data_IF_503336849380
#
_entry.id   IF_503336849380
#
_cell.length_a   1.000
_cell.length_b   1.000
_cell.length_c   1.000
_cell.angle_alpha   90.00
_cell.angle_beta   90.00
_cell.angle_gamma   90.00
#
_symmetry.space_group_name_H-M   'P 1'
#
loop_
_entity.id
_entity.type
_entity.pdbx_description
1 polymer ?
#
# COMPACT_ATOMS: atom_id res chain seq x y z
N UNK A 1 9.61 16.86 -0.20
CA UNK A 1 9.22 15.95 0.05
C UNK A 1 9.01 14.72 -1.32
N UNK A 2 9.34 13.43 -0.69
CA UNK A 2 9.40 12.63 -2.24
C UNK A 2 7.71 12.21 -2.01
N UNK A 3 7.69 11.80 -3.41
CA UNK A 3 6.30 11.23 -4.00
C UNK A 3 6.39 9.88 -3.08
N UNK A 4 5.59 8.84 -3.63
CA UNK A 4 5.33 7.48 -2.98
C UNK A 4 5.39 6.88 -4.10
N UNK A 5 6.65 5.65 -4.09
CA UNK A 5 7.15 5.11 -5.04
C UNK A 5 5.74 3.89 -5.77
N UNK A 6 5.67 3.91 -7.07
CA UNK A 6 5.11 3.02 -7.84
C UNK A 6 5.65 1.94 -8.07
N UNK A 7 4.70 0.87 -7.85
CA UNK A 7 5.27 -0.83 -8.35
C UNK A 7 4.06 -0.56 -9.67
N UNK A 8 4.68 -1.45 -10.67
CA UNK A 8 4.03 -2.13 -11.53
C UNK A 8 3.70 -3.52 -11.86
N UNK A 9 2.62 -4.06 -12.79
CA UNK A 9 3.13 -5.73 -12.76
C UNK A 9 3.96 -6.41 -12.88
N UNK A 10 4.86 -5.69 -13.79
CA UNK A 10 6.62 -5.66 -14.01
C UNK A 10 7.30 -5.97 -12.65
N UNK A 11 7.03 -5.05 -12.02
CA UNK A 11 7.89 -5.05 -10.64
C UNK A 11 7.09 -5.70 -9.50
N UNK A 12 6.13 -5.84 -9.33
CA UNK A 12 5.79 -6.17 -8.41
C UNK A 12 5.85 -7.81 -7.31
N UNK A 13 6.61 -8.87 -8.35
CA UNK A 13 6.99 -9.34 -7.73
C UNK A 13 8.54 -9.47 -6.81
N UNK A 14 9.38 -8.43 -7.59
CA UNK A 14 10.51 -8.03 -6.99
C UNK A 14 10.59 -7.27 -6.04
N UNK A 15 9.45 -6.18 -6.00
CA UNK A 15 9.41 -4.88 -4.61
C UNK A 15 8.68 -5.37 -3.98
N UNK A 16 7.21 -6.16 -3.96
CA UNK A 16 6.69 -6.91 -3.28
C UNK A 16 6.47 -8.00 -2.78
N UNK A 17 6.11 -8.91 -3.64
CA UNK A 17 6.71 -10.62 -2.72
C UNK A 17 7.38 -11.21 -2.70
N UNK A 18 8.58 -10.48 -3.09
CA UNK A 18 10.00 -11.23 -2.52
C UNK A 18 11.00 -10.05 -1.66
N UNK A 19 9.86 -8.94 -1.26
CA UNK A 19 10.80 -7.71 -0.50
C UNK A 19 10.92 -8.59 0.77
N UNK A 20 12.09 -8.17 1.48
CA UNK A 20 12.56 -8.48 3.28
C UNK A 20 11.36 -7.63 4.12
N UNK A 21 10.74 -6.78 4.10
CA UNK A 21 10.16 -6.27 5.03
C UNK A 21 8.49 -6.45 4.52
N UNK A 22 7.00 -5.95 5.56
CA UNK A 22 6.65 -5.54 4.92
C UNK A 22 6.06 -4.85 4.31
N UNK A 23 5.47 -4.53 3.07
CA UNK A 23 5.12 -3.64 1.92
C UNK A 23 3.96 -3.22 1.86
N UNK A 24 3.43 -2.40 2.24
CA UNK A 24 2.07 -1.34 2.24
C UNK A 24 1.35 -1.00 0.72
N UNK A 25 0.78 -1.90 -0.06
CA UNK A 25 0.60 -1.03 -0.80
C UNK A 25 -0.66 -0.72 -1.51
N UNK A 26 -0.76 0.54 -2.06
CA UNK A 26 -2.23 1.45 -2.06
C UNK A 26 -2.59 1.23 -3.27
N UNK A 27 -3.35 0.40 -3.90
CA UNK A 27 -4.36 0.53 -5.15
C UNK A 27 -5.15 1.94 -5.32
N UNK A 28 -4.98 2.48 -6.10
CA UNK A 28 -5.45 3.82 -7.10
C UNK A 28 -5.52 3.79 -8.27
N UNK A 29 -6.26 5.32 -8.14
CA UNK A 29 -6.50 5.60 -9.63
C UNK A 29 -6.29 7.32 -9.76
N UNK A 30 -5.87 8.02 -10.95
CA UNK A 30 -5.65 9.30 -11.23
C UNK A 30 -7.26 9.77 -11.08
N UNK A 31 -8.14 9.49 -11.50
CA UNK A 31 -9.26 10.22 -11.50
C UNK A 31 -10.25 10.04 -9.35
N UNK A 32 -9.13 9.54 -8.72
CA UNK A 32 -10.20 8.73 -7.73
C UNK A 32 -9.56 9.86 -6.67
N UNK A 33 -10.77 10.48 -6.52
CA UNK A 33 -10.87 11.95 -5.32
C UNK A 33 -10.13 11.47 -4.12
N UNK A 34 -11.00 10.11 -3.06
CA UNK A 34 -10.63 9.22 -2.04
C UNK A 34 -8.95 9.38 -2.12
N UNK A 35 -8.67 8.76 -3.02
CA UNK A 35 -7.26 7.98 -2.80
C UNK A 35 -6.55 8.93 -3.13
N UNK A 36 -6.36 10.39 -3.93
CA UNK A 36 -6.14 11.75 -4.07
C UNK A 36 -5.73 12.05 -2.02
N UNK A 37 -6.77 11.89 -1.67
CA UNK A 37 -6.98 12.49 -0.50
C UNK A 37 -6.24 11.80 0.73
N UNK A 38 -5.91 10.21 0.39
CA UNK A 38 -5.62 9.95 1.47
C UNK A 38 -4.23 10.16 1.50
N UNK A 39 -3.63 10.37 0.21
CA UNK A 39 -2.07 10.50 -0.10
C UNK A 39 -1.19 11.22 1.11
N UNK A 40 -1.34 12.16 1.06
CA UNK A 40 -0.59 12.88 2.67
C UNK A 40 -0.61 12.08 4.25
N UNK A 41 -1.63 11.18 4.09
CA UNK A 41 -1.45 10.48 5.26
C UNK A 41 -0.55 9.28 5.02
N UNK A 42 -0.60 8.41 3.84
CA UNK A 42 0.29 7.24 3.31
C UNK A 42 1.73 7.94 3.06
N UNK A 43 1.99 8.79 2.78
CA UNK A 43 3.49 9.89 3.07
C UNK A 43 4.15 9.90 4.44
N UNK A 44 3.26 10.58 5.21
CA UNK A 44 3.55 10.47 6.25
C UNK A 44 3.67 9.08 7.15
N UNK A 45 3.19 7.82 7.05
CA UNK A 45 3.28 6.81 6.74
C UNK A 45 4.66 6.19 6.73
N UNK A 46 5.13 6.03 5.15
CA UNK A 46 5.98 5.86 4.81
C UNK A 46 7.09 6.63 5.57
N UNK A 47 7.44 8.00 5.81
CA UNK A 47 8.53 8.76 6.59
C UNK A 47 8.39 7.61 8.33
N UNK A 48 7.24 7.86 8.74
CA UNK A 48 7.55 7.09 10.31
C UNK A 48 7.62 5.86 10.45
N UNK A 49 7.24 5.24 9.13
CA UNK A 49 7.98 3.51 9.41
C UNK A 49 9.09 3.16 8.58
N UNK A 50 9.81 4.18 8.35
CA UNK A 50 11.27 3.97 6.91
C UNK A 50 11.82 2.91 7.63
N UNK A 51 11.93 2.06 6.73
CA UNK A 51 12.74 0.71 7.64
C UNK A 51 12.13 -0.27 8.51
N UNK A 52 11.11 0.07 8.17
CA UNK A 52 9.97 -1.00 9.20
C UNK A 52 9.00 -1.75 7.79
N UNK A 53 8.52 -0.53 7.26
CA UNK A 53 7.50 -0.89 6.01
C UNK A 53 7.61 -0.46 5.00
N UNK A 54 7.68 -0.58 4.00
CA UNK A 54 8.08 0.24 2.37
C UNK A 54 6.66 0.25 2.25
N UNK A 55 6.29 1.65 1.75
CA UNK A 55 4.53 2.12 0.95
C UNK A 55 4.87 2.24 -0.64
N UNK A 56 4.51 1.63 -1.12
CA UNK A 56 4.00 1.64 -2.87
C UNK A 56 2.91 1.72 -3.40
N UNK A 57 2.77 2.60 -4.38
CA UNK A 57 1.50 2.91 -4.67
C UNK A 57 1.29 1.79 -6.32
N UNK A 58 -0.18 1.42 -6.32
CA UNK A 58 -0.19 0.93 -7.71
C UNK A 58 -1.39 1.65 -8.59
N UNK A 59 -1.29 1.83 -9.73
CA UNK A 59 -2.37 2.54 -10.62
C UNK A 59 -2.99 1.12 -10.99
N UNK A 60 -4.54 1.10 -10.73
CA UNK A 60 -4.42 -0.12 -11.46
C UNK A 60 -5.37 -0.02 -12.76
N UNK A 61 -5.96 1.45 -12.96
CA UNK A 61 -6.28 1.34 -14.78
C UNK A 61 -4.64 0.73 -15.90
N UNK A 62 -3.59 1.00 -15.21
CA UNK A 62 -2.62 0.63 -15.74
C UNK A 62 -1.74 -0.67 -15.58
N UNK A 63 -2.46 -1.33 -14.50
CA UNK A 63 -1.90 -2.69 -13.75
C UNK A 63 -3.42 -3.32 -13.57
N UNK A 64 -4.27 -3.36 -14.52
CA UNK A 64 -5.32 -4.28 -13.95
C UNK A 64 -5.26 -6.01 -13.93
N UNK A 65 -4.45 -6.40 -13.98
CA UNK A 65 -4.01 -7.79 -13.71
C UNK A 65 -3.45 -8.29 -12.52
N UNK A 66 -2.94 -7.23 -11.72
CA UNK A 66 -2.85 -6.88 -10.33
C UNK A 66 -4.01 -6.86 -9.74
N UNK A 67 -4.77 -6.07 -9.84
CA UNK A 67 -6.06 -5.58 -9.44
C UNK A 67 -6.52 -6.85 -9.32
N UNK A 68 -7.11 -7.23 -10.46
CA UNK A 68 -7.81 -8.33 -10.74
C UNK A 68 -7.52 -9.81 -9.53
N UNK A 69 -5.90 -10.13 -9.73
CA UNK A 69 -5.20 -10.66 -8.74
C UNK A 69 -5.65 -10.99 -7.41
N UNK A 70 -5.85 -10.04 -6.92
CA UNK A 70 -5.97 -9.26 -5.84
C UNK A 70 -7.44 -9.51 -4.97
N UNK A 71 -8.79 -9.72 -5.99
CA UNK A 71 -9.78 -9.25 -5.99
C UNK A 71 -10.26 -7.63 -5.46
N UNK A 72 -9.20 -6.76 -5.55
CA UNK A 72 -9.61 -5.46 -5.54
C UNK A 72 -10.48 -4.82 -6.32
N UNK A 73 -12.02 -4.87 -5.50
CA UNK A 73 -13.31 -4.47 -6.64
C UNK A 73 -13.82 -2.83 -6.33
N UNK A 74 -12.90 -2.08 -5.15
CA UNK A 74 -13.08 -0.95 -5.19
C UNK A 74 -11.93 -0.22 -5.02
N UNK A 75 -11.68 1.49 -5.07
CA UNK A 75 -10.51 2.19 -4.55
C UNK A 75 -10.96 3.02 -3.94
N UNK A 76 -9.75 3.65 -3.23
CA UNK A 76 -8.74 2.87 -2.92
C UNK A 76 -9.12 1.60 -1.85
N UNK A 77 -7.50 1.01 -2.08
CA UNK A 77 -7.85 0.28 -1.33
C UNK A 77 -6.40 -0.53 -0.64
N UNK A 78 -5.81 -0.80 0.36
CA UNK A 78 -4.62 -0.77 0.94
C UNK A 78 -4.47 -2.43 1.24
N UNK A 79 -3.53 -3.08 0.83
CA UNK A 79 -3.16 -4.37 1.22
C UNK A 79 -1.64 -4.41 1.56
N UNK A 80 -1.48 -5.01 3.00
CA UNK A 80 -0.31 -4.82 3.29
C UNK A 80 0.18 -6.54 3.71
N UNK A 81 1.37 -6.82 2.36
CA UNK A 81 2.19 -7.79 2.35
C UNK A 81 3.22 -8.53 3.31
N UNK A 82 3.49 -9.38 3.49
CA UNK A 82 4.90 -9.89 4.22
C UNK A 82 5.06 -11.00 3.74
N UNK A 83 5.99 -11.27 3.33
CA UNK A 83 6.79 -12.61 2.94
C UNK A 83 6.16 -13.21 1.68
N UNK A 84 5.55 -12.19 0.64
CA UNK A 84 4.44 -12.62 -0.28
C UNK A 84 3.18 -12.60 -0.15
N UNK A 85 2.82 -12.63 1.11
CA UNK A 85 1.19 -12.93 1.02
C UNK A 85 0.99 -11.92 1.97
N UNK A 86 -0.69 -11.43 1.59
CA UNK A 86 -1.90 -10.36 2.38
C UNK A 86 -1.86 -11.08 3.36
N UNK A 87 -1.53 -9.93 4.63
CA UNK A 87 -1.73 -10.17 5.72
C UNK A 87 -3.00 -9.27 6.50
N UNK A 88 -3.01 -8.24 6.02
CA UNK A 88 -4.00 -7.22 6.34
C UNK A 88 -4.34 -6.42 5.07
N UNK A 89 -5.79 -6.26 4.92
CA UNK A 89 -6.26 -5.06 4.15
C UNK A 89 -7.30 -4.05 4.48
N UNK A 90 -7.71 -3.02 3.94
CA UNK A 90 -8.69 -2.35 4.12
C UNK A 90 -9.23 -1.56 2.77
N UNK A 91 -10.50 -2.12 2.59
CA UNK A 91 -11.49 -1.22 1.59
C UNK A 91 -12.10 -0.02 1.85
N UNK A 92 -11.43 1.05 1.15
CA UNK A 92 -12.04 2.46 1.04
C UNK A 92 -11.00 3.17 1.64
N UNK A 93 -11.30 4.36 1.63
CA UNK A 93 -10.26 4.83 2.36
C UNK A 93 -10.37 5.42 3.92
N UNK A 94 -9.20 5.29 4.89
CA UNK A 94 -9.01 5.31 6.38
C UNK A 94 -7.96 6.23 6.08
N UNK A 95 -8.84 6.84 7.79
CA UNK A 95 -7.25 8.11 8.44
C UNK A 95 -6.60 7.10 8.81
N UNK A 96 -5.02 7.81 8.57
CA UNK A 96 -3.71 8.04 9.21
C UNK A 96 -3.80 6.92 9.99
N UNK A 97 -4.77 6.91 11.44
CA UNK A 97 -4.51 5.97 12.78
C UNK A 97 -4.49 5.03 12.56
N UNK A 98 -5.60 4.88 11.75
CA UNK A 98 -6.63 3.45 10.80
C UNK A 98 -5.37 2.33 10.07
N UNK A 99 -4.88 3.07 9.47
CA UNK A 99 -3.50 2.71 8.41
C UNK A 99 -2.55 2.18 9.57
N UNK A 100 -2.33 3.10 10.39
CA UNK A 100 -0.94 3.06 11.68
C UNK A 100 -1.24 1.56 12.65
N UNK A 101 -2.48 1.40 12.87
CA UNK A 101 -2.86 0.46 13.56
C UNK A 101 -2.96 -0.88 13.01
N UNK A 102 -3.33 -1.17 11.63
CA UNK A 102 -3.21 -2.16 10.99
C UNK A 102 -1.82 -2.78 10.28
N UNK A 103 -0.94 -1.68 10.49
CA UNK A 103 0.62 -2.13 10.43
C UNK A 103 1.34 -2.49 11.61
N UNK A 104 0.90 -1.58 12.89
CA UNK A 104 1.51 -2.32 13.99
C UNK A 104 0.82 -3.78 14.64
N UNK A 105 -0.04 -4.53 13.76
CA UNK A 105 -0.35 -5.79 13.80
C UNK A 105 0.39 -6.88 13.41
N UNK A 106 1.35 -6.56 12.11
CA UNK A 106 2.03 -6.74 11.73
C UNK A 106 3.44 -6.41 11.94
N UNK A 107 4.13 -5.52 11.77
CA UNK A 107 5.20 -4.94 12.34
C UNK A 107 5.66 -4.11 13.05
N UNK A 108 4.72 -4.26 13.92
CA UNK A 108 5.16 -3.55 15.41
C UNK A 108 5.00 -1.80 15.52
N UNK A 109 5.14 -1.54 17.00
CA UNK A 109 5.06 0.05 16.35
C UNK A 109 6.64 0.64 15.98
N UNK A 110 6.92 1.93 15.24
CA UNK A 110 8.04 2.70 15.04
C UNK A 110 8.66 2.29 15.96
N UNK A 111 10.28 2.15 15.39
CA UNK A 111 11.50 2.18 16.72
C UNK A 111 12.11 3.49 16.71
#
# INVERSE_FOLDING_TARGET
MSELAQVTEESFEALVLTASMPVLVDFYADWCGPCRAMEPALRDIAVEYEGEVKVLKLNVDQNPATQQRYGVLGIPALLLFEGGEVRQRIAGAAPRSTIAAMIEKVAGSPG
#
